data_IF_134697360195
#
_entry.id   IF_134697360195
#
_cell.length_a   1.000
_cell.length_b   1.000
_cell.length_c   1.000
_cell.angle_alpha   90.00
_cell.angle_beta   90.00
_cell.angle_gamma   90.00
#
_symmetry.space_group_name_H-M   'P 1'
#
loop_
_entity.id
_entity.type
_entity.pdbx_description
1 polymer ?
#
# COMPACT_ATOMS: atom_id res chain seq x y z
N UNK A 1 4.70 52.92 -40.54
CA UNK A 1 3.74 52.59 -40.09
C UNK A 1 3.40 50.81 -40.04
N UNK A 2 3.43 49.88 -41.77
CA UNK A 2 3.00 48.68 -41.84
C UNK A 2 4.09 47.81 -41.48
N UNK A 3 5.76 48.32 -41.24
CA UNK A 3 6.54 47.29 -41.11
C UNK A 3 6.64 46.96 -39.25
N UNK A 4 6.33 47.96 -38.45
CA UNK A 4 6.26 47.55 -36.87
C UNK A 4 4.49 46.49 -36.65
N UNK A 5 4.06 46.48 -37.63
CA UNK A 5 2.50 45.42 -37.28
C UNK A 5 2.88 44.27 -38.05
N UNK A 6 3.87 43.88 -38.97
CA UNK A 6 4.50 42.89 -39.37
C UNK A 6 5.25 42.31 -38.54
N UNK A 7 6.13 42.99 -38.23
CA UNK A 7 7.35 42.62 -37.12
C UNK A 7 6.67 41.90 -35.30
N UNK A 8 5.65 42.55 -35.25
CA UNK A 8 4.91 42.41 -33.93
C UNK A 8 4.34 41.45 -34.45
N UNK A 9 2.99 40.58 -35.57
CA UNK A 9 2.66 39.73 -35.95
C UNK A 9 3.57 38.81 -36.07
N UNK A 10 4.91 38.75 -36.41
CA UNK A 10 6.09 37.17 -36.87
C UNK A 10 6.25 36.91 -34.96
N UNK A 11 6.32 37.78 -34.82
CA UNK A 11 6.96 37.80 -33.14
C UNK A 11 6.04 36.85 -32.03
N UNK A 12 4.31 37.12 -32.19
CA UNK A 12 3.17 36.74 -31.75
C UNK A 12 3.31 35.19 -32.09
N UNK A 13 3.74 35.42 -33.43
CA UNK A 13 3.59 33.63 -34.12
C UNK A 13 4.61 33.04 -33.69
N UNK A 14 5.80 33.12 -33.54
CA UNK A 14 6.88 32.82 -33.34
C UNK A 14 6.47 32.28 -31.61
N UNK A 15 6.01 33.24 -30.78
CA UNK A 15 5.66 32.87 -29.22
C UNK A 15 4.76 31.50 -28.99
N UNK A 16 3.63 32.03 -30.45
CA UNK A 16 2.75 30.93 -30.20
C UNK A 16 3.12 29.82 -30.23
N UNK A 17 4.00 29.27 -31.26
CA UNK A 17 4.52 28.10 -31.79
C UNK A 17 5.62 27.79 -30.57
N UNK A 18 6.12 28.42 -30.23
CA UNK A 18 7.10 27.88 -28.73
C UNK A 18 6.07 27.62 -27.90
N UNK A 19 5.43 28.18 -27.47
CA UNK A 19 4.17 28.06 -26.26
C UNK A 19 3.74 26.67 -26.40
N UNK A 20 3.03 25.98 -28.09
CA UNK A 20 2.87 25.11 -28.55
C UNK A 20 3.44 23.92 -28.56
N UNK A 21 4.59 24.10 -28.50
CA UNK A 21 5.72 23.02 -28.03
C UNK A 21 6.07 22.64 -27.47
N UNK A 22 6.32 23.58 -26.26
CA UNK A 22 6.46 23.39 -24.69
C UNK A 22 4.95 22.35 -24.31
N UNK A 23 4.30 22.96 -24.80
CA UNK A 23 2.59 22.76 -24.06
C UNK A 23 2.82 20.87 -24.54
N UNK A 24 2.96 20.79 -25.95
CA UNK A 24 2.54 19.42 -26.14
C UNK A 24 4.34 18.47 -25.62
N UNK A 25 5.21 19.13 -25.73
CA UNK A 25 6.40 18.71 -24.64
C UNK A 25 6.02 17.85 -23.04
N UNK A 26 5.38 18.82 -22.64
CA UNK A 26 4.74 18.92 -21.00
C UNK A 26 3.66 17.78 -21.59
N UNK A 27 3.00 17.89 -21.81
CA UNK A 27 1.66 16.59 -22.25
C UNK A 27 2.42 15.54 -22.53
N UNK A 28 3.67 15.22 -23.62
CA UNK A 28 3.97 13.99 -23.52
C UNK A 28 5.30 13.34 -22.86
N UNK A 29 4.99 14.24 -21.96
CA UNK A 29 6.60 13.69 -20.73
C UNK A 29 5.25 13.40 -20.01
N UNK A 30 4.41 14.42 -19.62
CA UNK A 30 3.73 13.77 -18.30
C UNK A 30 2.65 12.08 -18.63
N UNK A 31 2.25 12.26 -20.08
CA UNK A 31 1.79 11.13 -20.14
C UNK A 31 2.71 10.12 -20.41
N UNK A 32 4.23 9.69 -20.74
CA UNK A 32 4.79 9.00 -20.15
C UNK A 32 5.46 8.55 -18.63
N UNK A 33 5.75 9.87 -17.83
CA UNK A 33 5.82 9.31 -16.63
C UNK A 33 4.20 8.61 -16.09
N UNK A 34 2.76 8.62 -16.12
CA UNK A 34 2.24 7.96 -16.07
C UNK A 34 1.85 6.87 -16.22
N UNK A 35 2.32 7.04 -17.52
CA UNK A 35 2.48 5.29 -18.24
C UNK A 35 3.22 4.62 -17.04
N UNK A 36 4.73 5.42 -16.88
CA UNK A 36 5.73 4.51 -15.85
C UNK A 36 5.09 4.06 -14.51
N UNK A 37 4.67 5.26 -13.96
CA UNK A 37 4.07 4.95 -12.71
C UNK A 37 2.27 3.97 -12.55
N UNK A 38 2.16 3.69 -13.45
CA UNK A 38 0.70 2.77 -13.57
C UNK A 38 1.13 1.52 -13.99
N UNK A 39 2.34 1.21 -14.71
CA UNK A 39 3.13 -0.22 -14.90
C UNK A 39 3.87 -0.19 -14.12
N UNK A 40 4.21 -1.01 -12.84
CA UNK A 40 5.00 -1.16 -12.03
C UNK A 40 6.13 -2.05 -12.27
N UNK A 41 7.44 -2.08 -11.73
CA UNK A 41 8.45 -3.23 -12.42
C UNK A 41 8.04 -4.48 -11.48
N UNK A 42 8.26 -5.64 -12.33
CA UNK A 42 7.18 -6.91 -11.90
C UNK A 42 8.38 -7.82 -11.32
N UNK A 43 8.90 -7.91 -9.90
CA UNK A 43 9.29 -8.38 -9.32
C UNK A 43 8.83 -9.50 -8.89
N UNK A 44 9.36 -10.92 -9.38
CA UNK A 44 9.52 -12.12 -8.86
C UNK A 44 9.52 -12.47 -7.75
N UNK A 45 8.72 -12.85 -6.99
CA UNK A 45 9.58 -13.67 -5.40
C UNK A 45 9.78 -15.08 -5.16
N UNK A 46 11.47 -14.96 -4.71
CA UNK A 46 11.83 -16.51 -5.09
C UNK A 46 10.98 -17.65 -4.06
N UNK A 47 11.09 -17.35 -2.73
CA UNK A 47 10.83 -17.70 -1.79
C UNK A 47 12.08 -18.09 -0.84
N UNK A 48 13.11 -17.44 -1.01
CA UNK A 48 14.88 -17.80 -0.55
C UNK A 48 14.70 -17.91 1.09
N UNK A 49 13.67 -17.27 1.94
CA UNK A 49 13.84 -16.94 3.19
C UNK A 49 12.67 -17.63 3.55
N UNK A 50 11.86 -17.91 2.61
CA UNK A 50 10.80 -19.54 3.22
C UNK A 50 11.44 -21.01 3.61
N UNK A 51 12.13 -21.17 2.66
CA UNK A 51 13.14 -22.47 2.07
C UNK A 51 14.09 -22.37 3.37
N UNK A 52 14.94 -21.47 3.19
CA UNK A 52 15.99 -21.30 4.68
C UNK A 52 15.35 -21.06 5.79
N UNK A 53 14.06 -21.50 6.53
CA UNK A 53 13.91 -21.84 7.53
C UNK A 53 12.65 -23.11 7.86
N UNK A 54 12.31 -23.38 6.22
CA UNK A 54 11.58 -24.55 5.76
C UNK A 54 10.32 -24.36 6.07
N UNK A 55 9.90 -23.37 5.86
CA UNK A 55 8.52 -22.83 5.84
C UNK A 55 8.15 -23.31 4.73
N UNK A 56 7.04 -24.77 4.32
CA UNK A 56 5.95 -25.33 4.07
C UNK A 56 4.76 -23.99 3.53
N UNK A 57 4.83 -23.64 1.89
CA UNK A 57 3.36 -22.98 1.72
C UNK A 57 3.14 -23.58 -0.10
N UNK A 58 2.25 -23.21 0.07
CA UNK A 58 1.65 -23.39 -1.95
C UNK A 58 1.56 -22.57 -2.65
N UNK A 59 2.25 -22.60 -3.48
CA UNK A 59 1.06 -21.74 -4.79
C UNK A 59 -0.26 -21.86 -4.96
N UNK A 60 -1.08 -20.34 -4.77
CA UNK A 60 -2.18 -20.88 -5.30
C UNK A 60 -2.58 -19.62 -6.07
N UNK A 61 -3.38 -19.65 -6.79
CA UNK A 61 -3.81 -18.65 -7.51
C UNK A 61 -5.51 -17.91 -7.25
N UNK A 62 -5.42 -16.81 -7.27
CA UNK A 62 -6.70 -16.15 -6.12
C UNK A 62 -7.45 -15.06 -7.59
N UNK A 63 -8.91 -15.13 -7.62
CA UNK A 63 -9.02 -14.35 -8.82
C UNK A 63 -10.22 -13.41 -7.98
N UNK A 64 -9.64 -12.13 -8.70
CA UNK A 64 -10.69 -11.20 -8.64
C UNK A 64 -12.20 -11.17 -9.35
N UNK A 65 -12.86 -9.95 -8.75
CA UNK A 65 -14.33 -9.96 -9.09
C UNK A 65 -14.57 -9.59 -10.26
N UNK A 66 -13.06 -8.82 -10.61
CA UNK A 66 -12.86 -8.01 -12.25
C UNK A 66 -12.09 -9.21 -12.92
N UNK A 67 -12.12 -10.34 -12.93
CA UNK A 67 -11.08 -11.18 -13.51
C UNK A 67 -9.99 -11.36 -13.44
N UNK A 68 -9.04 -10.41 -12.55
CA UNK A 68 -8.07 -10.36 -12.42
C UNK A 68 -7.35 -12.26 -11.65
N UNK A 69 -6.56 -12.97 -11.98
CA UNK A 69 -5.59 -13.80 -11.68
C UNK A 69 -4.31 -13.13 -10.73
N UNK A 70 -4.68 -13.37 -9.43
CA UNK A 70 -3.22 -13.33 -8.95
C UNK A 70 -2.32 -14.49 -8.21
N UNK A 71 -1.11 -14.48 -8.63
CA UNK A 71 -0.03 -15.34 -7.68
C UNK A 71 -0.16 -14.80 -6.51
N UNK A 72 -0.52 -16.15 -5.62
CA UNK A 72 0.02 -16.18 -3.92
C UNK A 72 0.59 -17.02 -3.62
N UNK A 73 1.18 -17.11 -2.38
CA UNK A 73 1.71 -18.40 -1.59
C UNK A 73 0.94 -18.03 -0.26
N UNK A 74 0.46 -19.67 -0.11
CA UNK A 74 -0.56 -19.97 1.19
C UNK A 74 -0.16 -20.62 2.10
N UNK A 75 0.40 -20.60 3.47
CA UNK A 75 0.36 -21.55 4.54
C UNK A 75 -0.84 -21.73 5.56
N UNK A 76 -1.47 -22.51 5.74
CA UNK A 76 -2.18 -23.02 6.65
C UNK A 76 -2.12 -22.63 8.18
N UNK A 77 -2.90 -21.91 8.81
CA UNK A 77 -2.87 -21.70 10.31
C UNK A 77 -2.78 -22.89 11.32
N UNK A 78 -2.12 -23.07 12.40
CA UNK A 78 -2.02 -23.94 13.23
C UNK A 78 -2.70 -23.12 14.85
N UNK A 79 -3.00 -22.00 14.43
CA UNK A 79 -3.10 -21.37 15.63
C UNK A 79 -5.04 -20.40 15.46
N UNK A 80 -5.64 -21.11 14.38
CA UNK A 80 -6.58 -20.45 13.89
C UNK A 80 -6.85 -19.08 13.26
N UNK A 81 -5.90 -18.41 13.09
CA UNK A 81 -5.55 -17.11 12.75
C UNK A 81 -5.04 -17.31 11.38
N UNK A 82 -5.20 -16.32 10.02
CA UNK A 82 -4.82 -16.14 9.21
C UNK A 82 -4.22 -14.47 8.76
N UNK A 83 -3.29 -14.49 8.72
CA UNK A 83 -2.86 -12.88 8.21
C UNK A 83 -2.78 -12.99 6.42
N UNK A 84 -3.40 -12.17 6.21
CA UNK A 84 -3.12 -11.10 4.56
C UNK A 84 -2.00 -10.69 4.34
N UNK A 85 -0.71 -10.71 3.62
CA UNK A 85 0.10 -9.75 3.25
C UNK A 85 -0.19 -9.02 1.98
N UNK A 86 0.06 -7.77 2.29
CA UNK A 86 0.13 -6.76 1.08
C UNK A 86 1.40 -5.74 0.93
N UNK A 87 1.94 -5.76 -0.06
CA UNK A 87 3.11 -5.53 -0.21
C UNK A 87 2.97 -4.14 -0.92
N UNK A 88 4.10 -3.25 -0.88
CA UNK A 88 4.30 -2.22 -1.52
C UNK A 88 4.09 -1.68 -2.94
N UNK A 89 3.49 -0.72 -3.80
CA UNK A 89 4.17 -0.81 -5.01
C UNK A 89 5.76 -0.93 -5.93
N UNK A 90 5.58 -1.79 -6.62
CA UNK A 90 6.94 -1.75 -7.08
C UNK A 90 7.62 -3.11 -6.38
N UNK A 91 7.01 -3.95 -5.39
CA UNK A 91 8.04 -4.29 -4.42
C UNK A 91 7.19 -5.91 -4.88
N UNK A 92 7.34 -6.95 -3.79
CA UNK A 92 7.34 -7.72 -3.59
C UNK A 92 6.62 -8.62 -2.66
N UNK A 93 6.08 -10.30 -2.37
CA UNK A 93 5.44 -10.45 -1.17
C UNK A 93 6.53 -10.62 -0.05
N UNK A 94 6.34 -10.20 1.20
CA UNK A 94 7.13 -9.35 2.22
C UNK A 94 7.75 -11.15 3.27
N UNK A 95 8.52 -12.10 2.05
CA UNK A 95 9.16 -12.90 3.03
C UNK A 95 9.63 -12.89 4.55
N UNK A 96 9.99 -11.97 4.74
CA UNK A 96 10.46 -11.75 6.44
C UNK A 96 9.40 -11.31 7.29
N UNK A 97 8.03 -11.19 6.62
CA UNK A 97 7.05 -11.08 7.83
C UNK A 97 6.26 -12.23 7.40
N UNK A 98 6.22 -12.81 6.26
CA UNK A 98 5.92 -13.95 6.08
C UNK A 98 6.48 -15.25 7.14
N UNK A 99 7.63 -15.05 7.09
CA UNK A 99 7.96 -16.21 7.63
C UNK A 99 8.12 -16.05 9.38
N UNK A 100 8.62 -14.66 10.23
CA UNK A 100 8.09 -14.07 10.99
C UNK A 100 6.52 -14.53 11.92
N UNK A 101 5.16 -14.90 10.70
CA UNK A 101 4.29 -15.32 11.32
C UNK A 101 3.89 -16.90 11.51
N UNK A 102 4.02 -17.16 10.16
CA UNK A 102 4.14 -18.70 9.86
C UNK A 102 5.05 -19.30 11.04
N UNK A 103 6.51 -19.22 11.62
CA UNK A 103 6.89 -19.62 12.27
C UNK A 103 6.12 -20.10 14.07
N UNK A 104 5.21 -18.73 14.03
CA UNK A 104 4.46 -18.77 15.22
C UNK A 104 2.74 -19.56 15.38
N UNK A 105 2.89 -19.94 14.09
CA UNK A 105 1.56 -20.71 13.45
C UNK A 105 0.93 -19.90 13.09
N UNK A 106 0.50 -18.96 12.79
CA UNK A 106 -0.32 -17.73 12.22
C UNK A 106 -0.15 -18.40 10.22
N UNK A 107 -0.86 -18.79 10.23
CA UNK A 107 -2.00 -19.40 8.48
C UNK A 107 -0.91 -17.74 7.93
N UNK A 108 -0.49 -18.18 6.72
CA UNK A 108 -0.26 -16.44 6.21
C UNK A 108 -0.74 -16.58 4.46
N UNK A 109 -0.63 -15.86 4.18
CA UNK A 109 -1.35 -15.77 2.45
C UNK A 109 -1.24 -14.44 2.31
N UNK A 110 -0.03 -14.57 1.41
CA UNK A 110 0.42 -13.09 0.80
C UNK A 110 0.74 -13.52 -0.95
N UNK A 111 0.68 -12.24 -1.91
CA UNK A 111 0.26 -12.51 -3.00
C UNK A 111 0.80 -11.29 -3.74
N UNK A 112 1.16 -11.66 -4.64
CA UNK A 112 1.60 -10.05 -5.66
C UNK A 112 0.30 -9.65 -6.14
N UNK A 113 0.45 -7.97 -6.15
CA UNK A 113 -0.68 -7.08 -6.41
C UNK A 113 -0.97 -7.25 -7.39
N UNK A 114 -2.06 -7.46 -8.40
CA UNK A 114 -2.41 -7.14 -9.52
C UNK A 114 -1.48 -6.19 -10.28
N UNK A 115 -0.87 -6.30 -11.92
CA UNK A 115 0.58 -5.50 -12.55
C UNK A 115 1.41 -5.70 -11.96
N UNK A 116 1.77 -6.64 -10.30
CA UNK A 116 3.07 -6.92 -9.95
C UNK A 116 3.03 -8.37 -10.08
N UNK A 117 4.89 -8.92 -9.99
CA UNK A 117 5.17 -9.91 -10.01
C UNK A 117 5.09 -11.05 -10.94
N UNK A 118 3.81 -12.14 -10.85
CA UNK A 118 3.41 -13.20 -11.57
C UNK A 118 1.93 -12.97 -11.59
N UNK A 119 1.56 -11.64 -10.91
CA UNK A 119 -0.18 -11.56 -10.95
C UNK A 119 -0.68 -11.29 -12.63
N UNK A 120 -1.70 -11.34 -13.29
CA UNK A 120 -1.90 -10.64 -14.30
C UNK A 120 -2.33 -9.38 -13.76
N UNK A 121 -2.96 -8.33 -14.68
CA UNK A 121 -2.80 -7.01 -15.01
C UNK A 121 -2.12 -6.61 -15.62
N UNK A 122 -2.51 -5.05 -16.54
CA UNK A 122 -1.54 -4.48 -16.93
C UNK A 122 -1.40 -2.98 -16.10
N UNK A 123 -2.28 -2.68 -15.29
CA UNK A 123 -1.96 -1.13 -14.63
C UNK A 123 -2.12 -1.60 -12.94
N UNK A 124 -1.53 -0.64 -12.08
CA UNK A 124 -1.64 -0.75 -10.91
C UNK A 124 -2.13 0.31 -10.59
N UNK A 125 -3.55 0.61 -9.47
CA UNK A 125 -3.88 1.98 -9.49
C UNK A 125 -3.96 2.39 -7.65
N UNK A 126 -2.81 1.89 -7.45
CA UNK A 126 -2.32 2.43 -6.18
C UNK A 126 -3.16 2.28 -4.75
N UNK A 127 -3.72 1.08 -5.00
CA UNK A 127 -4.81 1.29 -3.59
C UNK A 127 -6.53 1.30 -4.24
N UNK A 128 -6.70 1.32 -5.49
CA UNK A 128 -8.23 1.72 -5.79
C UNK A 128 -8.30 0.32 -6.17
N UNK A 129 -8.52 -0.12 -7.54
CA UNK A 129 -8.82 -1.64 -7.64
C UNK A 129 -8.29 -2.41 -7.23
N UNK A 130 -6.94 -2.65 -6.33
CA UNK A 130 -6.17 -3.19 -5.74
C UNK A 130 -7.29 -3.89 -4.03
N UNK A 131 -8.13 -2.86 -4.14
CA UNK A 131 -8.98 -3.83 -2.63
C UNK A 131 -9.84 -4.79 -3.05
N UNK A 132 -9.98 -5.32 -4.62
CA UNK A 132 -10.53 -6.09 -5.52
C UNK A 132 -9.62 -7.38 -4.77
N UNK A 133 -8.14 -7.11 -5.07
CA UNK A 133 -7.30 -7.76 -4.42
C UNK A 133 -7.22 -8.90 -3.29
N UNK A 134 -7.32 -7.53 -2.24
CA UNK A 134 -7.34 -8.07 -0.92
C UNK A 134 -8.65 -8.51 -0.23
N UNK A 135 -10.26 -8.55 -1.47
CA UNK A 135 -11.11 -8.94 -1.52
C UNK A 135 -10.64 -10.77 -1.94
N UNK A 136 -10.26 -11.06 -3.00
CA UNK A 136 -10.11 -12.31 -3.24
C UNK A 136 -9.03 -12.72 -2.14
N UNK A 137 -8.21 -12.03 -1.64
CA UNK A 137 -7.33 -12.80 -0.80
C UNK A 137 -8.36 -13.30 0.70
N UNK A 138 -9.25 -12.13 0.93
CA UNK A 138 -9.98 -12.48 2.54
C UNK A 138 -10.77 -13.82 2.14
N UNK A 139 -11.28 -13.74 0.72
CA UNK A 139 -12.55 -14.94 0.26
C UNK A 139 -11.98 -16.08 0.34
N UNK A 140 -10.58 -16.09 0.09
CA UNK A 140 -9.99 -17.51 -0.01
C UNK A 140 -9.62 -18.15 1.18
N UNK A 141 -8.91 -16.86 2.02
CA UNK A 141 -8.47 -17.10 3.43
C UNK A 141 -9.62 -17.96 4.37
N UNK A 142 -10.93 -17.11 4.50
CA UNK A 142 -11.81 -17.70 5.11
C UNK A 142 -12.96 -18.75 4.67
N UNK A 143 -12.55 -19.44 3.37
CA UNK A 143 -13.21 -20.58 2.80
C UNK A 143 -11.69 -21.97 3.58
N UNK A 144 -10.48 -21.40 3.83
CA UNK A 144 -9.94 -22.81 3.98
C UNK A 144 -10.68 -23.18 5.46
N UNK A 145 -10.07 -24.21 5.58
CA UNK A 145 -10.30 -24.97 7.03
C UNK A 145 -10.02 -24.41 8.01
N UNK A 146 -10.12 -24.81 9.66
CA UNK A 146 -9.24 -23.76 10.62
C UNK A 146 -8.91 -22.68 10.53
N UNK A 147 -9.69 -21.87 9.61
CA UNK A 147 -9.35 -20.70 9.91
C UNK A 147 -10.85 -19.53 10.62
N UNK A 148 -10.33 -19.16 11.55
CA UNK A 148 -11.21 -18.76 12.83
C UNK A 148 -11.47 -17.24 12.89
N UNK A 149 -10.13 -16.52 12.48
CA UNK A 149 -9.74 -15.41 12.55
C UNK A 149 -8.80 -15.09 11.11
N UNK A 150 -8.95 -13.33 10.87
CA UNK A 150 -8.21 -13.15 9.78
C UNK A 150 -8.08 -11.44 10.22
N UNK A 151 -6.32 -11.75 10.48
CA UNK A 151 -5.82 -10.26 10.42
C UNK A 151 -5.47 -9.59 8.96
N UNK A 152 -4.56 -8.93 9.00
CA UNK A 152 -3.89 -8.16 7.74
C UNK A 152 -2.35 -7.08 7.98
N UNK A 153 -1.32 -7.50 6.88
CA UNK A 153 -0.37 -6.55 7.46
C UNK A 153 -0.42 -5.82 6.32
N UNK A 154 0.08 -5.19 5.97
CA UNK A 154 0.35 -4.19 4.91
C UNK A 154 1.59 -3.08 5.12
N UNK A 155 2.47 -2.97 3.41
CA UNK A 155 3.88 -2.03 3.66
C UNK A 155 3.23 -0.99 2.75
N UNK A 156 3.27 0.21 2.70
CA UNK A 156 3.24 1.41 1.88
C UNK A 156 2.07 1.41 0.81
N UNK A 157 1.80 1.46 -0.79
CA UNK A 157 0.70 0.81 -1.20
C UNK A 157 -0.09 -0.09 -0.30
N UNK A 158 0.41 -1.11 -0.02
CA UNK A 158 -0.30 -2.55 0.54
C UNK A 158 -1.24 -2.27 2.04
N UNK A 159 -0.31 -1.51 2.70
CA UNK A 159 -0.88 -0.73 3.57
C UNK A 159 -2.00 0.31 3.88
N UNK A 160 -2.03 1.20 2.55
CA UNK A 160 -2.87 2.11 2.30
C UNK A 160 -3.89 0.94 1.43
N UNK A 161 -3.64 0.55 0.86
CA UNK A 161 -5.29 -0.50 0.38
C UNK A 161 -5.52 -0.81 1.18
N UNK A 162 -4.85 -1.50 2.02
CA UNK A 162 -5.45 -2.65 3.65
C UNK A 162 -6.45 -1.85 4.37
N UNK A 163 -6.07 -0.36 4.71
CA UNK A 163 -7.01 0.51 5.70
C UNK A 163 -8.14 0.84 4.24
N UNK A 164 -8.29 1.11 3.09
CA UNK A 164 -9.84 1.27 2.30
C UNK A 164 -10.73 -0.06 2.32
N UNK A 165 -9.65 -1.20 2.32
CA UNK A 165 -10.55 -2.42 2.33
C UNK A 165 -10.94 -2.82 3.55
N UNK A 166 -10.56 -2.98 4.71
CA UNK A 166 -10.88 -2.79 6.10
C UNK A 166 -11.89 -2.03 6.42
N UNK A 167 -12.24 -0.99 6.04
CA UNK A 167 -12.93 0.18 6.25
C UNK A 167 -14.35 -0.63 5.30
N UNK A 168 -14.06 -1.42 4.23
CA UNK A 168 -15.37 -2.32 3.62
C UNK A 168 -15.61 -3.06 4.35
N UNK A 169 -14.30 -4.41 4.46
CA UNK A 169 -14.85 -5.78 5.29
C UNK A 169 -14.11 -6.11 6.27
N UNK A 170 -15.77 -6.40 6.94
CA UNK A 170 -15.61 -6.22 9.00
C UNK A 170 -14.87 -7.37 9.01
N UNK A 171 -14.73 -8.49 8.41
CA UNK A 171 -14.01 -9.66 8.29
C UNK A 171 -12.48 -9.84 8.69
N UNK A 172 -11.69 -8.35 8.56
CA UNK A 172 -10.38 -7.86 8.45
C UNK A 172 -10.20 -7.59 9.90
N UNK A 173 -10.26 -9.00 11.10
CA UNK A 173 -10.06 -8.11 12.13
C UNK A 173 -9.60 -7.14 13.00
N UNK A 174 -8.19 -7.34 12.69
CA UNK A 174 -7.01 -6.71 12.85
C UNK A 174 -5.75 -6.20 11.75
N UNK A 175 -5.62 -4.83 12.11
CA UNK A 175 -5.04 -4.33 11.23
C UNK A 175 -3.11 -3.15 11.30
N UNK A 176 -2.20 -4.07 10.84
CA UNK A 176 -0.83 -3.29 11.34
C UNK A 176 -0.64 -2.93 9.65
N UNK A 177 -0.51 -1.73 9.69
CA UNK A 177 0.20 -0.90 8.28
C UNK A 177 1.51 -0.45 9.06
N UNK A 178 2.15 -0.47 7.70
CA UNK A 178 3.85 0.04 8.16
C UNK A 178 4.00 1.62 6.65
N UNK A 179 4.66 2.75 6.93
CA UNK A 179 4.38 3.67 6.22
C UNK A 179 2.85 3.84 5.32
N UNK A 180 2.16 4.37 5.80
CA UNK A 180 1.17 4.42 4.42
C UNK A 180 1.08 5.91 4.62
N UNK A 181 0.35 5.92 2.86
CA UNK A 181 0.14 7.68 2.89
C UNK A 181 -1.39 7.83 3.03
N UNK A 182 -1.79 8.83 3.68
CA UNK A 182 -3.18 9.63 3.70
C UNK A 182 -4.24 9.42 2.73
N UNK A 183 -3.72 9.76 1.47
CA UNK A 183 -4.47 9.88 0.28
C UNK A 183 -3.27 9.90 -0.97
N UNK A 184 -3.88 9.26 -1.90
CA UNK A 184 -2.91 9.14 -3.15
C UNK A 184 -2.94 11.02 -3.75
N UNK A 185 -3.99 11.73 -3.60
CA UNK A 185 -3.64 13.17 -3.58
C UNK A 185 -2.51 13.78 -3.00
N UNK A 186 -2.10 13.43 -1.51
CA UNK A 186 -1.07 14.08 -0.39
C UNK A 186 0.05 13.65 -1.19
N UNK A 187 0.25 11.84 -1.72
CA UNK A 187 1.41 11.40 -1.70
C UNK A 187 1.89 11.92 -3.35
N UNK A 188 0.69 12.20 -3.94
CA UNK A 188 1.47 12.72 -5.44
C UNK A 188 1.81 13.90 -5.16
N UNK A 189 1.19 14.50 -4.54
CA UNK A 189 1.74 16.07 -4.15
C UNK A 189 3.33 16.32 -3.51
N UNK A 190 3.26 15.81 -2.47
CA UNK A 190 4.78 15.19 -2.44
C UNK A 190 5.66 14.70 -3.05
N UNK A 191 5.38 13.38 -3.87
CA UNK A 191 6.37 13.16 -5.28
C UNK A 191 6.65 14.33 -5.81
N UNK A 192 5.46 14.99 -6.36
CA UNK A 192 5.89 15.77 -7.82
C UNK A 192 5.67 16.97 -7.09
N UNK A 193 6.25 18.11 -6.71
CA UNK A 193 5.91 19.13 -5.64
C UNK A 193 6.17 20.44 -7.14
N UNK A 194 5.59 20.16 -8.30
CA UNK A 194 5.90 20.91 -9.60
C UNK A 194 4.63 21.09 -9.79
N UNK A 195 4.08 23.08 -9.28
CA UNK A 195 2.48 23.19 -9.77
C UNK A 195 1.91 23.34 -11.20
N UNK A 196 2.59 22.87 -12.14
CA UNK A 196 1.93 22.70 -13.73
C UNK A 196 2.11 21.23 -13.74
N UNK A 197 3.04 20.69 -13.44
CA UNK A 197 2.82 19.10 -13.62
C UNK A 197 2.29 18.24 -13.29
N UNK A 198 2.36 18.77 -12.03
CA UNK A 198 1.29 17.90 -11.20
C UNK A 198 -0.25 17.30 -11.01
N UNK A 199 -0.92 18.59 -11.42
CA UNK A 199 -2.13 18.56 -11.83
C UNK A 199 -2.55 18.21 -13.34
N UNK A 200 -1.15 18.87 -13.99
CA UNK A 200 -1.34 17.75 -15.42
C UNK A 200 -1.30 16.18 -15.20
N UNK A 201 -0.14 15.19 -14.40
CA UNK A 201 -0.48 14.14 -14.34
C UNK A 201 -1.36 13.38 -13.46
N UNK A 202 -2.10 13.90 -12.24
CA UNK A 202 -3.35 13.86 -12.19
C UNK A 202 -4.33 13.99 -13.17
N UNK A 203 -4.45 14.24 -14.22
CA UNK A 203 -5.37 14.73 -15.02
C UNK A 203 -5.59 13.55 -15.91
N UNK A 204 -4.53 13.36 -16.45
CA UNK A 204 -3.72 12.44 -17.24
C UNK A 204 -4.04 10.77 -16.73
N UNK A 205 -3.58 10.94 -15.44
CA UNK A 205 -3.75 9.34 -14.99
C UNK A 205 -5.67 9.36 -14.56
N UNK A 206 -6.44 9.94 -14.19
CA UNK A 206 -7.74 10.10 -14.13
C UNK A 206 -8.48 9.52 -15.59
N UNK A 207 -7.82 10.02 -16.77
CA UNK A 207 -8.38 9.98 -17.85
C UNK A 207 -7.81 8.14 -18.25
N UNK A 208 -6.80 7.80 -18.17
CA UNK A 208 -6.30 6.55 -18.40
C UNK A 208 -6.96 5.62 -17.30
N UNK A 209 -7.27 5.85 -16.78
CA UNK A 209 -7.54 4.53 -15.69
C UNK A 209 -9.00 5.11 -15.09
N UNK A 210 -9.62 5.77 -15.88
CA UNK A 210 -10.98 6.16 -15.54
C UNK A 210 -11.13 6.13 -13.66
N UNK A 211 -10.19 6.55 -13.06
CA UNK A 211 -9.99 6.38 -11.58
C UNK A 211 -10.29 7.79 -11.26
N UNK A 212 -10.59 8.32 -10.18
CA UNK A 212 -10.90 9.47 -9.48
C UNK A 212 -10.03 9.33 -8.17
N UNK A 213 -8.47 9.93 -8.39
CA UNK A 213 -7.32 10.55 -7.35
C UNK A 213 -8.06 10.30 -5.74
N UNK A 214 -8.88 11.98 -5.67
CA UNK A 214 -9.09 12.05 -4.71
C UNK A 214 -9.84 11.07 -3.85
N UNK A 215 -10.77 9.98 -4.58
CA UNK A 215 -11.63 8.67 -3.90
C UNK A 215 -10.56 7.42 -2.85
N UNK A 216 -9.28 8.00 -3.45
CA UNK A 216 -8.06 7.05 -3.33
C UNK A 216 -7.71 7.54 -1.57
N UNK A 217 -8.37 7.43 -0.48
CA UNK A 217 -8.50 8.53 0.69
C UNK A 217 -8.45 7.25 2.06
N UNK A 218 -7.36 6.72 2.23
CA UNK A 218 -7.30 6.15 3.51
C UNK A 218 -7.47 7.11 4.76
N UNK A 219 -7.16 8.41 4.72
CA UNK A 219 -7.34 9.22 6.13
C UNK A 219 -8.86 9.55 6.13
N UNK A 220 -9.71 9.77 4.94
CA UNK A 220 -11.21 9.47 5.33
C UNK A 220 -12.28 7.96 5.71
N UNK A 221 -11.19 7.16 5.62
CA UNK A 221 -11.81 5.70 5.66
C UNK A 221 -11.80 5.22 7.44
N UNK A 222 -10.72 5.01 7.57
CA UNK A 222 -9.99 4.60 8.82
C UNK A 222 -10.46 4.70 9.95
N UNK A 223 -11.82 5.66 9.88
CA UNK A 223 -12.64 5.70 11.23
C UNK A 223 -13.74 4.55 11.54
N UNK A 224 -13.91 4.15 9.87
CA UNK A 224 -14.49 3.08 9.66
C UNK A 224 -14.35 1.66 10.14
N UNK A 225 -12.87 1.55 10.56
CA UNK A 225 -12.51 0.43 10.90
C UNK A 225 -13.18 -0.07 12.57
N UNK A 226 -13.24 0.72 13.36
CA UNK A 226 -13.67 1.04 14.97
C UNK A 226 -14.89 -0.17 14.94
N UNK A 227 -14.91 -0.64 15.78
CA UNK A 227 -13.51 -1.11 17.02
C UNK A 227 -13.09 -2.09 16.55
N UNK A 228 -12.34 -2.41 15.39
CA UNK A 228 -11.17 -3.03 15.02
C UNK A 228 -10.00 -2.91 15.79
N UNK A 229 -9.13 -2.76 15.88
CA UNK A 229 -7.44 -2.45 16.21
C UNK A 229 -7.22 -2.25 15.07
N UNK A 230 -6.35 -0.93 15.15
CA UNK A 230 -5.33 -0.41 13.57
C UNK A 230 -3.84 0.05 14.24
N UNK A 231 -2.49 -0.62 14.07
CA UNK A 231 -1.65 -0.32 14.60
C UNK A 231 -0.84 0.19 13.26
N UNK A 232 -0.45 1.49 13.54
CA UNK A 232 0.32 2.21 12.50
C UNK A 232 1.88 2.20 13.02
N UNK A 233 2.24 2.16 12.15
CA UNK A 233 4.41 2.32 11.58
C UNK A 233 4.42 3.16 11.09
N UNK A 234 5.09 4.01 11.36
CA UNK A 234 6.05 5.89 10.48
C UNK A 234 7.37 5.37 10.95
N UNK A 235 8.07 5.80 9.89
CA UNK A 235 9.55 6.36 9.61
C UNK A 235 9.08 7.73 9.47
N UNK A 236 9.96 8.57 10.69
CA UNK A 236 9.99 9.93 10.08
C UNK A 236 11.00 10.50 9.53
N UNK A 237 12.07 10.00 8.67
CA UNK A 237 12.72 9.98 7.75
C UNK A 237 12.03 9.75 6.76
N UNK A 238 10.80 9.60 6.21
CA UNK A 238 10.49 8.88 4.88
C UNK A 238 9.99 9.91 3.70
N UNK A 239 10.65 9.42 2.90
CA UNK A 239 11.03 10.57 1.50
C UNK A 239 10.11 10.03 0.33
N UNK A 240 9.29 9.20 0.48
CA UNK A 240 8.60 8.60 -0.51
C UNK A 240 7.37 8.80 0.03
N UNK A 241 7.16 8.33 0.79
CA UNK A 241 5.50 9.01 1.70
C UNK A 241 5.64 10.09 2.38
N UNK A 242 4.31 11.05 2.96
CA UNK A 242 4.77 12.13 3.69
C UNK A 242 5.05 12.01 5.10
N UNK A 243 6.15 11.74 5.26
CA UNK A 243 6.35 11.72 6.87
C UNK A 243 5.52 11.86 8.34
N UNK A 244 4.48 12.84 8.28
CA UNK A 244 3.56 13.14 9.09
C UNK A 244 2.05 12.26 8.17
N UNK A 245 2.12 11.19 7.80
CA UNK A 245 0.92 10.62 7.40
C UNK A 245 0.47 9.81 8.13
N UNK A 246 1.03 9.30 9.01
CA UNK A 246 1.13 8.23 10.18
C UNK A 246 0.41 8.65 11.23
N UNK A 247 0.80 10.10 11.48
CA UNK A 247 -0.08 11.15 12.37
C UNK A 247 -1.64 11.63 12.16
N UNK A 248 -1.38 12.11 10.88
CA UNK A 248 -2.86 12.28 10.12
C UNK A 248 -3.92 10.82 10.30
N UNK A 249 -3.41 9.87 9.99
CA UNK A 249 -4.25 8.50 10.21
C UNK A 249 -4.38 8.12 11.34
N UNK A 250 -3.24 8.28 12.47
CA UNK A 250 -3.44 8.02 13.91
C UNK A 250 -5.04 8.91 14.54
N UNK A 251 -4.91 10.19 14.03
CA UNK A 251 -5.96 10.99 14.23
C UNK A 251 -7.32 11.18 13.64
N UNK A 252 -7.15 10.39 13.04
CA UNK A 252 -8.44 10.25 12.16
C UNK A 252 -8.93 8.87 12.42
N UNK A 253 -8.18 8.13 12.96
CA UNK A 253 -9.15 6.57 13.20
C UNK A 253 -9.42 6.93 14.43
N UNK A 254 -10.12 5.63 15.45
CA UNK A 254 -11.01 5.84 16.56
C UNK A 254 -10.07 4.83 17.13
N UNK A 255 -10.48 4.52 18.52
CA UNK A 255 -10.04 3.69 19.04
C UNK A 255 -10.63 1.91 19.03
N UNK A 256 -10.07 1.20 19.03
CA UNK A 256 -8.38 0.91 19.51
C UNK A 256 -7.15 1.25 18.36
N UNK A 257 -6.59 1.89 18.83
CA UNK A 257 -5.79 2.37 17.56
C UNK A 257 -4.40 2.62 18.75
N UNK A 258 -2.54 2.47 17.72
CA UNK A 258 -2.08 2.44 18.10
C UNK A 258 -1.04 3.33 16.90
N UNK A 259 0.23 4.27 17.66
CA UNK A 259 1.06 4.63 16.48
C UNK A 259 2.61 4.56 17.19
N UNK A 260 3.46 3.86 15.79
CA UNK A 260 4.31 4.11 16.65
C UNK A 260 5.26 4.18 15.02
N UNK A 261 5.84 5.67 15.60
CA UNK A 261 6.86 6.66 15.24
C UNK A 261 8.51 6.68 15.36
N UNK A 262 9.28 6.65 14.42
CA UNK A 262 10.67 6.86 14.93
C UNK A 262 11.04 7.71 14.13
N UNK A 263 12.27 8.40 14.46
CA UNK A 263 13.11 9.48 14.12
C UNK A 263 14.06 8.86 13.33
N UNK A 264 14.83 9.69 12.37
CA UNK A 264 15.57 8.99 11.44
C UNK A 264 15.40 7.93 10.62
N UNK A 265 13.82 7.39 10.96
CA UNK A 265 13.75 5.96 9.69
C UNK A 265 13.55 6.08 8.77
N UNK A 266 13.77 5.72 7.64
CA UNK A 266 12.89 5.94 6.29
C UNK A 266 12.21 4.98 6.00
N UNK A 267 11.14 5.00 4.68
CA UNK A 267 10.42 4.55 4.15
C UNK A 267 10.43 2.90 4.47
N UNK A 268 9.42 2.18 5.31
CA UNK A 268 9.50 1.00 5.52
C UNK A 268 10.65 0.62 5.93
N UNK A 269 11.78 1.14 6.63
CA UNK A 269 13.00 0.69 7.99
C UNK A 269 12.49 0.51 8.62
N UNK A 270 11.35 0.39 9.53
CA UNK A 270 11.25 0.02 10.66
C UNK A 270 11.96 -1.25 11.40
N UNK A 271 11.51 -2.41 10.38
CA UNK A 271 11.99 -3.47 10.67
C UNK A 271 13.74 -3.69 10.46
N UNK A 272 14.25 -2.98 9.59
CA UNK A 272 16.01 -2.89 9.59
C UNK A 272 16.58 -2.15 10.60
N UNK A 273 15.54 -1.10 10.99
CA UNK A 273 16.65 -0.58 11.99
C UNK A 273 16.14 -1.33 13.83
N UNK A 274 15.08 -1.62 14.15
CA UNK A 274 15.72 -2.76 14.95
C UNK A 274 14.35 -4.05 14.66
N UNK A 275 15.21 -4.79 14.37
CA UNK A 275 14.10 -6.20 13.50
C UNK A 275 13.24 -6.96 15.17
N UNK A 276 13.82 -6.97 16.47
CA UNK A 276 13.68 -7.25 17.31
C UNK A 276 12.52 -6.64 17.96
N UNK A 277 12.60 -5.47 17.82
CA UNK A 277 11.67 -4.78 18.50
C UNK A 277 10.27 -4.81 17.46
N UNK A 278 10.70 -4.93 16.11
CA UNK A 278 9.15 -4.77 15.03
C UNK A 278 8.21 -6.06 15.51
N UNK A 279 9.41 -6.98 15.40
CA UNK A 279 8.96 -8.60 15.42
C UNK A 279 8.02 -9.08 16.71
N UNK A 280 8.42 -8.36 17.90
CA UNK A 280 7.75 -8.15 19.52
C UNK A 280 6.36 -7.57 19.12
N UNK A 281 6.24 -6.61 18.77
CA UNK A 281 5.04 -5.94 18.45
C UNK A 281 4.37 -5.74 17.69
N UNK A 282 4.39 -6.18 16.57
CA UNK A 282 3.51 -7.50 15.41
C UNK A 282 2.98 -8.96 15.82
N UNK A 283 3.77 -9.36 16.54
CA UNK A 283 3.12 -10.58 16.98
C UNK A 283 2.39 -10.23 18.43
N UNK A 284 3.01 -9.28 19.36
CA UNK A 284 2.24 -8.90 20.47
C UNK A 284 0.49 -8.81 19.87
N UNK A 285 0.83 -7.85 18.56
CA UNK A 285 -0.42 -7.35 18.55
C UNK A 285 -1.44 -8.30 18.06
N UNK A 286 -1.30 -8.88 17.12
CA UNK A 286 -1.95 -10.21 16.42
C UNK A 286 -2.12 -11.32 17.85
N UNK A 287 -1.53 -11.24 18.53
CA UNK A 287 -1.44 -12.86 19.73
C UNK A 287 -2.83 -12.19 20.30
N UNK A 288 -2.38 -10.51 21.03
CA UNK A 288 -4.11 -10.17 21.81
C UNK A 288 -5.10 -10.05 21.20
N UNK A 289 -5.19 -9.50 19.51
CA UNK A 289 -6.10 -9.08 19.00
C UNK A 289 -6.75 -10.07 18.44
N UNK A 290 -6.11 -11.40 18.06
CA UNK A 290 -6.66 -12.34 17.10
C UNK A 290 -7.17 -13.58 17.74
N UNK A 291 -6.16 -13.58 18.81
CA UNK A 291 -5.73 -15.02 19.73
C UNK A 291 -6.09 -15.02 21.34
N UNK A 292 -6.98 -13.57 21.99
CA UNK A 292 -7.26 -13.54 22.69
C UNK A 292 -6.06 -13.57 24.28
N UNK A 293 -4.53 -13.28 24.02
CA UNK A 293 -3.61 -13.59 24.79
C UNK A 293 -3.06 -12.51 25.22
N UNK A 294 -4.08 -11.59 25.98
CA UNK A 294 -3.60 -10.45 26.65
C UNK A 294 -2.75 -10.75 27.89
N UNK A 295 -1.84 -9.72 27.69
CA UNK A 295 -0.59 -9.50 28.50
C UNK A 295 0.80 -10.62 28.36
N UNK A 296 1.01 -11.46 27.33
CA UNK A 296 1.92 -12.25 27.21
C UNK A 296 3.41 -11.52 26.85
N UNK A 297 3.44 -9.79 26.09
CA UNK A 297 4.13 -9.88 25.73
C UNK A 297 4.37 -8.34 26.72
N UNK A 298 3.94 -8.48 27.89
CA UNK A 298 4.38 -6.90 28.65
C UNK A 298 3.30 -5.58 27.84
N UNK A 299 3.30 -4.51 28.64
CA UNK A 299 2.52 -3.54 28.32
C UNK A 299 2.87 -2.60 27.86
N UNK A 300 2.54 -2.58 25.91
CA UNK A 300 2.87 -1.80 25.43
C UNK A 300 1.98 -0.60 25.16
N UNK A 301 1.25 -0.25 25.82
CA UNK A 301 0.68 0.91 26.51
C UNK A 301 1.22 2.00 26.74
N UNK A 302 2.55 2.00 27.86
CA UNK A 302 2.64 2.88 28.02
C UNK A 302 4.41 3.00 27.69
N UNK A 303 4.85 3.48 26.49
CA UNK A 303 5.95 4.03 26.05
C UNK A 303 6.06 4.97 24.56
N UNK A 304 4.89 5.42 24.72
CA UNK A 304 4.73 6.10 22.94
C UNK A 304 5.49 7.66 23.10
#
# INVERSE_FOLDING_TARGET
>A
MKNKKSRARSILTFAVKVMATVFIFLLLFGFAEVNNVLHPPRIIPEGKTLRKFDIEYHDVDLLTTDGIRLSAWYTPPHNGAVILLAHGYGDKRPEWVYEMLARKGYGVLAWDARAHGASDGEISTIGYLEVLDVKAALDYALAQPNVEHVGAWGGSMGASTLILAAAQFPQIEALFVDSPFTSLNDELDFLIPYPVINPLAKFLAEIETGIRIHEISPVDEIARISPRPVYIVQGLADTVAPPDSGEKLFNAAREPRTLWAEENVPHQQMYLDNPRRYKRRLLAFFDEWLLGNYGTHGDFRQNG
#
